data_IF_085913368033
#
_entry.id   IF_085913368033
#
_cell.length_a   1.000
_cell.length_b   1.000
_cell.length_c   1.000
_cell.angle_alpha   90.00
_cell.angle_beta   90.00
_cell.angle_gamma   90.00
#
_symmetry.space_group_name_H-M   'P 1'
#
loop_
_entity.id
_entity.type
_entity.pdbx_description
1 polymer ?
#
# COMPACT_ATOMS: atom_id res chain seq x y z
N UNK A 1 -7.57 8.89 -24.79
CA UNK A 1 -6.28 7.93 -24.40
C UNK A 1 -6.69 7.92 -23.09
N UNK A 2 -6.94 5.91 -23.09
CA UNK A 2 -8.00 5.76 -22.01
C UNK A 2 -6.95 6.04 -20.63
N UNK A 3 -6.60 7.11 -19.50
CA UNK A 3 -6.07 7.01 -18.23
C UNK A 3 -6.33 5.79 -17.66
N UNK A 4 -4.98 5.40 -16.70
CA UNK A 4 -4.67 3.94 -16.06
C UNK A 4 -5.32 3.90 -14.79
N UNK A 5 -6.27 3.21 -14.68
CA UNK A 5 -7.39 3.18 -13.55
C UNK A 5 -7.11 2.64 -12.11
N UNK A 6 -5.56 2.36 -11.82
CA UNK A 6 -5.47 1.38 -10.92
C UNK A 6 -3.97 2.01 -10.35
N UNK A 7 -3.56 3.74 -10.43
CA UNK A 7 -2.87 3.88 -9.47
C UNK A 7 -3.58 4.03 -8.10
N UNK A 8 -3.51 3.32 -6.77
CA UNK A 8 -3.68 2.84 -5.68
C UNK A 8 -3.36 4.41 -4.98
N UNK A 9 -3.96 5.63 -4.56
CA UNK A 9 -3.40 6.67 -3.40
C UNK A 9 -2.98 6.15 -2.43
N UNK A 10 -1.65 6.54 -2.00
CA UNK A 10 -0.78 6.17 -0.90
C UNK A 10 -1.74 6.48 0.27
N UNK A 11 -2.10 7.20 0.92
CA UNK A 11 -2.84 7.61 2.01
C UNK A 11 -4.20 6.80 1.51
N UNK A 12 -4.47 6.43 0.84
CA UNK A 12 -5.79 5.65 1.11
C UNK A 12 -5.15 4.24 1.02
N UNK A 13 -4.31 3.84 0.42
CA UNK A 13 -3.83 2.48 0.26
C UNK A 13 -3.49 2.01 2.04
N UNK A 14 -2.76 2.84 2.64
CA UNK A 14 -1.70 2.91 3.88
C UNK A 14 -2.98 2.66 5.32
N UNK A 15 -4.34 3.89 4.66
CA UNK A 15 -5.70 3.62 5.93
C UNK A 15 -5.96 2.08 5.61
N UNK A 16 -6.56 1.87 4.24
CA UNK A 16 -7.34 0.32 3.83
C UNK A 16 -6.19 -0.79 4.73
N UNK A 17 -4.84 -0.85 4.49
CA UNK A 17 -3.78 -1.48 5.21
C UNK A 17 -4.11 -1.26 6.70
N UNK A 18 -4.14 -0.40 7.31
CA UNK A 18 -4.66 -0.29 8.38
C UNK A 18 -6.03 -0.64 9.66
N UNK A 19 -6.82 -0.56 8.39
CA UNK A 19 -7.99 -1.01 8.71
C UNK A 19 -7.96 -2.85 8.62
N UNK A 20 -7.49 -3.26 7.63
CA UNK A 20 -7.08 -4.93 7.53
C UNK A 20 -6.49 -5.05 9.13
N UNK A 21 -5.51 -4.88 9.31
CA UNK A 21 -4.15 -4.88 10.64
C UNK A 21 -5.08 -4.84 11.57
N UNK A 22 -6.06 -3.59 11.82
CA UNK A 22 -6.83 -3.99 13.38
C UNK A 22 -7.99 -4.71 13.32
N UNK A 23 -8.22 -5.46 12.11
CA UNK A 23 -9.23 -6.46 12.09
C UNK A 23 -8.68 -7.54 12.13
N UNK A 24 -7.77 -8.11 11.98
CA UNK A 24 -6.76 -9.18 12.68
C UNK A 24 -6.37 -9.30 13.93
N UNK A 25 -6.17 -7.88 14.34
CA UNK A 25 -6.18 -7.30 16.27
C UNK A 25 -7.39 -8.15 17.10
N UNK A 26 -8.76 -7.90 16.11
CA UNK A 26 -10.06 -8.24 16.76
C UNK A 26 -9.85 -9.61 17.18
N UNK A 27 -9.71 -10.31 16.23
CA UNK A 27 -9.26 -11.71 16.92
C UNK A 27 -10.68 -12.42 16.46
N UNK A 28 -11.36 -11.84 15.44
CA UNK A 28 -12.37 -12.63 14.51
C UNK A 28 -12.23 -13.79 14.23
N UNK A 29 -13.16 -15.12 14.40
CA UNK A 29 -13.09 -16.35 13.92
C UNK A 29 -13.10 -16.40 12.40
N UNK A 30 -13.40 -15.80 11.71
CA UNK A 30 -13.69 -15.94 10.07
C UNK A 30 -12.06 -16.34 9.59
N UNK A 31 -12.05 -17.67 9.15
CA UNK A 31 -11.26 -17.90 8.25
C UNK A 31 -11.05 -17.37 6.71
N UNK A 32 -12.09 -17.50 6.17
CA UNK A 32 -12.37 -17.21 4.40
C UNK A 32 -12.31 -15.36 4.94
N UNK A 33 -12.46 -14.81 5.50
CA UNK A 33 -13.04 -13.63 5.44
C UNK A 33 -10.80 -12.73 5.66
N UNK A 34 -10.58 -13.93 6.26
CA UNK A 34 -9.21 -13.55 6.81
C UNK A 34 -7.80 -14.35 5.81
N UNK A 35 -8.45 -14.74 5.27
CA UNK A 35 -7.74 -15.42 3.31
C UNK A 35 -7.57 -13.97 2.69
N UNK A 36 -9.28 -13.71 2.42
CA UNK A 36 -9.22 -12.50 1.50
C UNK A 36 -8.10 -11.41 1.94
N UNK A 37 -8.62 -10.73 3.46
CA UNK A 37 -8.02 -9.62 3.97
C UNK A 37 -6.37 -9.82 3.95
N UNK A 38 -5.75 -10.96 3.90
CA UNK A 38 -4.53 -11.35 3.95
C UNK A 38 -4.33 -11.17 2.14
N UNK A 39 -5.20 -11.62 1.40
CA UNK A 39 -4.24 -11.19 0.01
C UNK A 39 -4.50 -9.86 -0.32
N UNK A 40 -5.25 -9.58 0.28
CA UNK A 40 -5.51 -7.87 -0.33
C UNK A 40 -4.67 -6.79 0.97
N UNK A 41 -4.27 -7.54 1.70
CA UNK A 41 -2.92 -6.83 2.66
C UNK A 41 -1.72 -6.45 1.61
N UNK A 42 -1.27 -7.66 1.17
CA UNK A 42 -0.47 -8.28 0.82
C UNK A 42 -0.18 -7.57 -0.66
N UNK A 43 -0.92 -7.23 -1.45
CA UNK A 43 -1.27 -6.70 -2.57
C UNK A 43 -0.85 -4.91 -2.36
N UNK A 44 -1.89 -4.56 -1.35
CA UNK A 44 -1.66 -3.05 -1.02
C UNK A 44 0.10 -2.50 -0.19
N UNK A 45 0.54 -3.92 0.57
CA UNK A 45 1.75 -4.09 0.74
C UNK A 45 2.77 -3.75 -0.59
N UNK A 46 2.90 -4.55 -1.17
CA UNK A 46 3.53 -4.39 -2.46
C UNK A 46 3.51 -3.45 -3.02
N UNK A 47 2.02 -2.28 -3.35
CA UNK A 47 2.20 -1.32 -4.40
C UNK A 47 2.77 0.02 -3.35
N UNK A 48 2.66 -0.06 -2.06
CA UNK A 48 2.80 0.86 -1.13
C UNK A 48 4.03 1.07 -0.93
N UNK A 49 4.87 -0.33 -1.03
CA UNK A 49 6.54 -0.29 -0.97
C UNK A 49 6.69 0.24 -2.26
N UNK A 50 6.55 -0.12 -3.35
CA UNK A 50 6.80 0.21 -5.04
C UNK A 50 7.13 1.86 -4.61
N UNK A 51 5.88 2.36 -4.54
CA UNK A 51 5.46 3.85 -4.11
C UNK A 51 7.03 4.56 -3.14
N UNK A 52 7.17 3.71 -2.25
CA UNK A 52 8.50 4.27 -1.57
C UNK A 52 9.60 4.50 -2.01
N UNK A 53 9.29 3.55 -2.69
CA UNK A 53 10.93 3.28 -3.46
C UNK A 53 10.95 4.17 -4.40
N UNK A 54 9.77 4.63 -5.21
CA UNK A 54 10.26 5.69 -6.69
C UNK A 54 10.30 7.09 -5.28
N UNK A 55 9.48 7.42 -4.41
CA UNK A 55 9.75 8.71 -3.78
C UNK A 55 11.09 8.82 -3.20
N UNK A 56 11.72 7.60 -2.77
CA UNK A 56 13.38 7.68 -2.20
C UNK A 56 13.75 8.13 -3.65
N UNK A 57 14.09 6.94 -4.49
CA UNK A 57 14.63 7.73 -5.73
C UNK A 57 14.79 9.07 -6.21
N UNK A 58 13.66 9.80 -6.53
CA UNK A 58 13.44 11.11 -6.80
C UNK A 58 14.16 11.66 -5.55
N UNK A 59 13.97 11.48 -4.69
CA UNK A 59 14.78 12.25 -3.19
C UNK A 59 15.96 11.77 -3.99
N UNK A 60 16.54 11.15 -3.94
CA UNK A 60 18.29 10.69 -4.36
C UNK A 60 18.44 12.40 -5.20
N UNK A 61 18.02 11.72 -7.20
CA UNK A 61 18.00 12.30 -7.97
C UNK A 61 17.61 14.17 -7.12
N UNK A 62 16.86 14.68 -6.70
CA UNK A 62 16.98 15.87 -5.87
C UNK A 62 17.84 16.20 -4.83
N UNK A 63 18.99 15.43 -4.63
CA UNK A 63 20.05 15.75 -3.63
C UNK A 63 21.14 15.88 -4.71
N UNK A 64 21.15 15.08 -5.59
CA UNK A 64 22.10 14.97 -6.76
C UNK A 64 22.41 16.21 -7.85
N UNK A 65 21.19 16.79 -7.77
CA UNK A 65 21.24 17.71 -8.75
C UNK A 65 21.33 19.02 -7.82
N UNK A 66 21.90 18.98 -6.81
CA UNK A 66 22.13 20.41 -5.97
C UNK A 66 21.66 21.03 -5.94
N UNK A 67 20.85 21.47 -5.01
CA UNK A 67 19.98 22.40 -4.19
C UNK A 67 20.29 22.91 -2.93
#
# INVERSE_FOLDING_TARGET
>A
MAKKKNEIDFAKGFEELEGIASWFEQGEPDLEEGMKKYERASELARVLKERLDEAENKIKEIRERGV
#
